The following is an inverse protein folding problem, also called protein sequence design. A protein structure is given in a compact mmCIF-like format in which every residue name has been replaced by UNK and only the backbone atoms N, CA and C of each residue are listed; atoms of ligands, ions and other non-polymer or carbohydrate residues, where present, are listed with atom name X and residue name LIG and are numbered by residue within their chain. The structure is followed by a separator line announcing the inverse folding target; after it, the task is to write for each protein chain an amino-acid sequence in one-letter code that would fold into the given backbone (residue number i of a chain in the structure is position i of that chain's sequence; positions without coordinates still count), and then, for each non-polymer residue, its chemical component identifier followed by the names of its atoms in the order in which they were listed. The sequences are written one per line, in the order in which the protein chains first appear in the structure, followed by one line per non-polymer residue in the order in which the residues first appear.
data_IF_854453579572
#
_entry.id   IF_854453579572
#
_cell.length_a   1.000
_cell.length_b   1.000
_cell.length_c   1.000
_cell.angle_alpha   90.00
_cell.angle_beta   90.00
_cell.angle_gamma   90.00
#
_symmetry.space_group_name_H-M   'P 1'
#
loop_
_entity.id
_entity.type
_entity.pdbx_description
1 polymer ?
#
# COMPACT_ATOMS: atom_id res chain seq x y z
N UNK A 1 20.80 -22.89 -1.25
CA UNK A 1 19.81 -22.84 0.03
C UNK A 1 19.42 -21.86 -0.23
N UNK A 2 18.29 -21.46 -0.68
CA UNK A 2 17.45 -19.90 -0.59
C UNK A 2 16.95 -19.39 0.36
N UNK A 3 17.41 -18.62 1.18
CA UNK A 3 16.71 -18.11 1.87
C UNK A 3 15.49 -17.34 2.03
N UNK A 4 14.46 -17.62 1.93
CA UNK A 4 13.15 -16.85 1.12
C UNK A 4 13.23 -16.27 3.30
N UNK A 5 13.21 -14.97 3.02
CA UNK A 5 13.22 -13.97 3.91
C UNK A 5 11.82 -13.86 3.99
N UNK A 6 11.01 -14.33 5.24
CA UNK A 6 9.37 -14.39 4.76
C UNK A 6 9.42 -12.52 6.00
N UNK A 7 8.97 -12.44 4.73
CA UNK A 7 8.54 -10.44 4.37
C UNK A 7 7.36 -10.13 5.42
N UNK A 8 8.08 -9.91 6.46
CA UNK A 8 7.31 -9.04 7.72
C UNK A 8 6.85 -7.48 7.36
N UNK A 9 5.23 -7.28 6.47
CA UNK A 9 5.15 -6.76 6.14
C UNK A 9 3.71 -6.81 7.65
N UNK A 10 3.96 -6.13 8.22
CA UNK A 10 3.59 -5.81 9.44
C UNK A 10 2.01 -4.74 8.87
N UNK A 11 1.06 -5.52 8.85
CA UNK A 11 0.30 -5.27 8.57
C UNK A 11 -1.01 -4.89 10.48
N UNK A 12 -1.04 -3.71 10.64
CA UNK A 12 -2.04 -3.29 11.12
C UNK A 12 -3.21 -2.71 10.82
N UNK A 13 -4.30 -3.61 10.00
CA UNK A 13 -5.27 -3.37 9.43
C UNK A 13 -6.02 -3.96 10.61
N UNK A 14 -6.72 -3.04 11.49
CA UNK A 14 -7.87 -4.05 12.07
C UNK A 14 -9.38 -3.96 11.59
N UNK A 15 -9.48 -3.45 10.36
CA UNK A 15 -10.86 -3.44 10.01
C UNK A 15 -10.74 -3.81 8.08
N UNK A 16 -11.74 -4.10 7.74
CA UNK A 16 -11.86 -4.74 6.40
C UNK A 16 -11.48 -2.93 5.54
N UNK A 17 -10.92 -2.16 5.73
CA UNK A 17 -10.90 -0.95 5.28
C UNK A 17 -9.87 -0.06 6.47
N UNK A 18 -8.93 0.30 5.17
CA UNK A 18 -7.72 0.92 5.55
C UNK A 18 -7.77 2.56 4.91
N UNK A 19 -7.90 3.16 5.95
CA UNK A 19 -7.33 4.94 5.23
C UNK A 19 -6.33 5.32 6.28
N UNK A 20 -5.74 5.57 6.12
CA UNK A 20 -4.52 6.34 6.40
C UNK A 20 -2.79 6.50 5.64
N UNK A 21 -1.99 5.94 6.35
CA UNK A 21 -0.70 6.34 6.01
C UNK A 21 0.13 5.25 5.60
N UNK A 22 1.33 4.93 4.45
CA UNK A 22 2.37 3.84 4.87
C UNK A 22 3.80 4.32 4.18
N UNK A 23 4.65 3.61 5.09
CA UNK A 23 5.87 3.74 4.34
C UNK A 23 6.45 2.77 3.71
N UNK A 24 7.14 2.89 3.55
CA UNK A 24 8.43 1.20 3.01
C UNK A 24 9.93 1.67 3.69
N UNK A 25 10.27 0.44 4.04
CA UNK A 25 12.08 0.88 4.54
C UNK A 25 12.81 0.33 3.33
N UNK A 26 14.01 0.50 3.50
CA UNK A 26 15.15 -0.04 2.53
C UNK A 26 15.25 -1.44 2.55
N UNK A 27 14.73 -2.05 3.58
CA UNK A 27 14.75 -3.47 2.92
C UNK A 27 13.26 -4.15 2.51
N UNK A 28 12.27 -3.13 2.16
CA UNK A 28 10.85 -3.30 0.94
C UNK A 28 9.92 -3.71 2.05
N UNK A 29 10.65 -3.72 3.32
CA UNK A 29 9.19 -3.97 4.32
C UNK A 29 8.13 -2.71 4.33
N UNK A 30 7.01 -2.63 4.23
CA UNK A 30 6.07 -2.05 3.99
C UNK A 30 5.08 -1.67 5.16
N UNK A 31 4.70 -0.57 5.86
CA UNK A 31 3.95 -0.37 6.76
C UNK A 31 3.01 0.66 7.35
N UNK A 32 1.83 -0.16 7.15
CA UNK A 32 0.60 0.42 6.50
C UNK A 32 0.12 0.81 7.92
N UNK A 33 -0.97 2.40 7.91
CA UNK A 33 -1.49 2.88 9.64
C UNK A 33 -2.48 3.32 8.87
N UNK A 34 -4.22 2.62 9.49
CA UNK A 34 -5.41 2.58 9.71
C UNK A 34 -5.57 4.11 10.47
N UNK A 35 -6.07 5.61 10.08
CA UNK A 35 -6.63 6.54 11.32
C UNK A 35 -7.59 6.13 11.75
N UNK A 36 -8.32 4.82 11.37
CA UNK A 36 -9.54 4.46 12.81
C UNK A 36 -8.82 4.13 13.44
N UNK A 37 -7.90 3.28 13.93
CA UNK A 37 -7.00 2.53 14.99
C UNK A 37 -6.26 4.06 15.48
N UNK A 38 -5.69 5.17 14.90
CA UNK A 38 -5.31 5.97 15.95
C UNK A 38 -5.25 7.43 15.16
N UNK A 39 -6.65 7.98 15.78
CA UNK A 39 -7.20 9.55 15.23
C UNK A 39 -6.33 10.71 15.47
N UNK A 40 -5.30 10.71 16.22
CA UNK A 40 -3.35 10.93 16.06
C UNK A 40 -3.51 10.88 15.12
N UNK A 41 -3.50 12.75 14.45
CA UNK A 41 -2.62 12.14 13.29
C UNK A 41 -0.92 11.89 13.22
N UNK A 42 -0.46 10.92 13.01
CA UNK A 42 0.78 10.39 13.05
C UNK A 42 1.17 10.57 11.95
N UNK A 43 2.50 11.29 11.61
CA UNK A 43 2.72 11.51 10.42
C UNK A 43 4.06 10.26 10.14
N UNK A 44 4.35 10.53 8.61
CA UNK A 44 5.33 8.86 8.41
C UNK A 44 6.75 9.32 9.68
N UNK A 45 6.98 10.64 10.18
CA UNK A 45 8.23 10.32 11.11
C UNK A 45 7.98 8.91 12.24
N UNK A 46 7.08 9.31 12.82
CA UNK A 46 6.45 8.68 14.01
C UNK A 46 6.05 7.77 14.02
N UNK A 47 5.97 7.16 12.29
CA UNK A 47 5.76 5.34 11.89
C UNK A 47 7.20 5.25 11.68
N UNK A 48 7.89 5.87 11.22
CA UNK A 48 9.50 5.35 11.06
C UNK A 48 10.24 4.87 11.87
N UNK A 49 9.83 6.02 13.36
CA UNK A 49 11.04 6.11 14.59
C UNK A 49 10.26 4.62 15.30
N UNK A 50 8.96 3.99 15.05
CA UNK A 50 8.60 3.19 15.87
C UNK A 50 9.00 1.98 15.29
N UNK A 51 8.86 2.30 13.88
CA UNK A 51 9.04 0.36 13.64
C UNK A 51 10.59 0.10 12.54
N UNK A 52 10.78 1.24 11.93
CA UNK A 52 12.28 0.91 11.30
C UNK A 52 13.50 2.18 11.33
N UNK A 53 13.71 3.05 12.69
CA UNK A 53 14.42 3.74 12.70
C UNK A 53 15.10 4.15 11.96
N UNK A 54 13.81 4.78 11.16
CA UNK A 54 14.75 5.96 10.11
C UNK A 54 15.06 5.69 8.92
N UNK A 55 15.32 4.02 8.27
CA UNK A 55 15.45 3.39 7.14
C UNK A 55 14.68 3.67 6.42
N UNK A 56 13.67 4.43 5.72
CA UNK A 56 12.69 4.94 4.72
C UNK A 56 12.91 5.53 3.66
N UNK A 57 12.71 4.75 2.26
CA UNK A 57 13.03 5.06 1.49
C UNK A 57 11.37 5.86 0.40
N UNK A 58 10.72 5.57 1.34
CA UNK A 58 9.45 6.63 0.82
C UNK A 58 7.88 6.30 1.64
N UNK A 59 6.64 7.18 1.34
CA UNK A 59 5.88 7.01 1.60
C UNK A 59 4.93 7.93 1.31
N UNK A 60 3.69 7.76 1.64
CA UNK A 60 2.32 7.73 1.20
C UNK A 60 1.01 7.99 2.00
N UNK A 61 -0.14 8.01 1.57
CA UNK A 61 -1.42 8.04 1.74
C UNK A 61 -1.89 6.54 0.93
N UNK A 62 -2.81 5.82 1.59
CA UNK A 62 -3.27 4.58 1.54
C UNK A 62 -5.10 4.25 1.92
N UNK A 63 -5.43 4.03 0.95
CA UNK A 63 -7.04 3.93 1.19
C UNK A 63 -7.48 2.81 0.34
N UNK A 64 -7.78 1.72 0.79
CA UNK A 64 -8.15 0.16 0.59
C UNK A 64 -9.29 -0.22 1.11
N UNK A 65 -10.09 -1.15 0.63
CA UNK A 65 -11.36 -1.86 1.14
C UNK A 65 -12.43 -2.64 0.05
N UNK A 66 -13.57 -2.21 0.60
CA UNK A 66 -14.46 -3.11 -0.64
C UNK A 66 -15.79 -1.76 -0.64
N UNK A 67 -16.04 -2.20 -1.70
CA UNK A 67 -17.49 -1.61 -2.55
C UNK A 67 -18.28 -2.26 -2.79
N UNK A 68 -19.32 -2.21 -3.10
CA UNK A 68 -20.94 -2.90 -3.79
C UNK A 68 -21.12 -2.12 -4.98
N UNK A 69 -20.61 -2.95 -5.73
CA UNK A 69 -21.31 -2.35 -7.66
C UNK A 69 -22.22 -3.32 -7.61
N UNK A 70 -23.70 -2.55 -8.07
CA UNK A 70 -24.46 -3.30 -8.81
C UNK A 70 -25.36 -4.70 -7.76
N UNK A 71 -24.63 -5.81 -7.61
CA UNK A 71 -24.35 -6.78 -6.57
C UNK A 71 -23.54 -7.51 -5.84
N UNK A 72 -22.36 -7.13 -6.70
CA UNK A 72 -20.70 -7.37 -6.16
C UNK A 72 -20.35 -7.15 -5.45
N UNK A 73 -19.23 -7.79 -4.24
CA UNK A 73 -18.20 -7.00 -3.79
C UNK A 73 -17.03 -7.00 -4.36
N UNK A 74 -16.63 -5.73 -4.38
CA UNK A 74 -15.43 -5.65 -5.26
C UNK A 74 -14.44 -5.26 -4.32
N UNK A 75 -13.11 -5.77 -3.92
CA UNK A 75 -12.22 -4.90 -2.94
C UNK A 75 -11.06 -3.90 -4.08
N UNK A 76 -10.56 -2.87 -3.79
CA UNK A 76 -9.59 -1.65 -3.96
C UNK A 76 -8.78 -1.37 -3.33
N UNK A 77 -8.04 -0.99 -3.75
CA UNK A 77 -6.50 -0.40 -3.24
C UNK A 77 -6.10 0.50 -4.04
N UNK A 78 -6.31 2.04 -3.29
CA UNK A 78 -5.47 3.36 -3.75
C UNK A 78 -4.47 3.65 -2.95
N UNK A 79 -3.38 3.92 -3.40
CA UNK A 79 -2.17 4.59 -3.13
C UNK A 79 -1.88 5.73 -3.30
N UNK A 80 -1.62 7.07 -2.62
CA UNK A 80 -1.71 8.41 -3.18
C UNK A 80 -0.17 9.57 -2.20
N UNK A 81 -0.17 10.41 -2.65
CA UNK A 81 1.04 11.18 -2.42
C UNK A 81 1.81 10.91 -2.07
N UNK A 82 2.57 11.85 -1.30
CA UNK A 82 4.12 11.22 -0.68
C UNK A 82 4.15 11.64 0.65
N UNK A 83 5.34 10.95 1.70
CA UNK A 83 5.64 11.60 2.80
C UNK A 83 6.46 12.85 2.36
N UNK A 84 6.16 13.86 3.45
CA UNK A 84 6.33 15.51 3.43
C UNK A 84 8.07 14.76 3.81
N UNK A 85 8.21 14.10 4.42
CA UNK A 85 9.85 13.80 5.21
C UNK A 85 10.63 13.17 4.56
N UNK A 86 10.22 11.78 3.80
CA UNK A 86 10.73 10.87 3.09
C UNK A 86 10.75 10.59 1.61
N UNK A 87 9.61 11.65 0.94
CA UNK A 87 9.23 12.02 -0.43
C UNK A 87 8.53 10.58 -0.58
N UNK A 88 8.30 10.42 -2.07
CA UNK A 88 7.71 9.27 -2.84
C UNK A 88 8.35 8.07 -2.89
N UNK A 89 7.50 6.81 -2.64
CA UNK A 89 8.47 5.64 -2.97
C UNK A 89 8.61 5.03 -4.49
N UNK A 90 9.71 4.49 -4.64
CA UNK A 90 9.84 4.60 -6.33
C UNK A 90 8.43 3.27 -6.76
N UNK A 91 8.34 3.99 -7.48
CA UNK A 91 7.01 3.15 -9.06
C UNK A 91 7.40 1.95 -8.74
N UNK A 92 8.82 1.30 -8.93
CA UNK A 92 8.84 -0.60 -8.93
C UNK A 92 8.58 -1.04 -7.54
N UNK A 93 8.41 -0.32 -6.48
CA UNK A 93 8.44 -0.54 -4.95
C UNK A 93 7.03 -1.05 -4.68
N UNK A 94 6.02 0.49 -5.14
CA UNK A 94 4.38 0.72 -5.21
C UNK A 94 4.06 -0.43 -5.91
N UNK A 95 4.35 -1.01 -7.40
CA UNK A 95 4.36 -2.06 -7.94
C UNK A 95 4.31 -2.90 -7.31
N UNK A 96 4.99 -3.41 -6.12
CA UNK A 96 5.34 -5.15 -5.29
C UNK A 96 3.98 -4.33 -4.21
N UNK A 97 4.65 -3.38 -3.64
CA UNK A 97 3.30 -3.88 -2.59
C UNK A 97 2.00 -3.47 -3.21
N UNK A 98 1.67 -2.52 -4.55
CA UNK A 98 -0.23 -2.89 -4.51
C UNK A 98 -0.30 -4.67 -5.18
N UNK A 99 0.54 -5.33 -5.36
CA UNK A 99 0.80 -7.00 -5.37
C UNK A 99 -0.14 -7.11 -3.90
N UNK A 100 1.05 -7.16 -2.92
CA UNK A 100 0.43 -7.70 -2.06
C UNK A 100 -0.30 -7.50 -1.23
N UNK A 101 -1.11 -6.13 -0.98
CA UNK A 101 -1.96 -5.69 -0.81
C UNK A 101 -3.16 -6.60 -1.42
N UNK A 102 -3.47 -6.46 -2.80
CA UNK A 102 -4.35 -7.38 -3.35
C UNK A 102 -4.63 -8.30 -3.08
N UNK A 103 -3.57 -9.36 -3.11
CA UNK A 103 -3.29 -10.75 -2.66
C UNK A 103 -3.68 -10.87 -1.05
N UNK A 104 -3.78 -10.10 -0.48
CA UNK A 104 -4.04 -9.94 1.44
C UNK A 104 -5.82 -9.54 1.19
N UNK A 105 -6.16 -8.37 0.36
CA UNK A 105 -7.35 -8.13 0.27
C UNK A 105 -8.43 -9.13 -0.11
N UNK A 106 -8.02 -9.84 -1.07
CA UNK A 106 -8.44 -10.81 -2.02
C UNK A 106 -8.74 -11.93 -1.16
N UNK A 107 -7.81 -12.34 0.14
CA UNK A 107 -8.11 -13.55 0.34
C UNK A 107 -9.03 -12.96 2.18
N UNK A 108 -8.75 -11.57 2.44
CA UNK A 108 -9.41 -11.61 3.66
C UNK A 108 -11.24 -11.39 3.33
N UNK A 109 -11.39 -10.36 1.90
CA UNK A 109 -12.72 -10.10 1.45
C UNK A 109 -13.42 -11.07 0.59
N UNK A 110 -12.69 -12.03 0.40
CA UNK A 110 -13.17 -13.43 -0.60
C UNK A 110 -13.89 -12.95 -1.68
N UNK A 111 -13.63 -11.46 -2.20
CA UNK A 111 -13.87 -10.92 -3.20
C UNK A 111 -12.73 -10.32 -4.50
N UNK A 112 -12.91 -10.10 -5.40
CA UNK A 112 -11.58 -10.11 -6.41
C UNK A 112 -11.83 -8.45 -6.11
N UNK A 113 -9.93 -8.12 -6.29
CA UNK A 113 -9.28 -6.87 -6.48
C UNK A 113 -9.22 -6.39 -7.65
N UNK A 114 -9.72 -5.88 -8.74
CA UNK A 114 -9.74 -5.65 -9.83
C UNK A 114 -8.77 -4.34 -10.09
N UNK A 115 -8.56 -3.20 -9.26
CA UNK A 115 -7.86 -2.23 -9.61
C UNK A 115 -7.11 -2.05 -8.16
N UNK A 116 -5.65 -1.59 -8.71
CA UNK A 116 -4.88 -1.32 -7.58
C UNK A 116 -4.27 -0.14 -8.54
N UNK A 117 -4.40 1.22 -7.86
CA UNK A 117 -4.02 2.29 -8.56
C UNK A 117 -2.99 3.30 -7.48
N UNK A 118 -2.06 3.71 -8.15
CA UNK A 118 -1.07 4.62 -7.52
C UNK A 118 -1.55 6.35 -8.23
N UNK A 119 -1.75 7.65 -7.03
CA UNK A 119 -2.26 8.63 -7.63
C UNK A 119 -1.57 9.47 -6.98
N UNK A 120 -0.76 10.13 -7.87
CA UNK A 120 0.79 10.88 -7.71
C UNK A 120 0.25 12.23 -7.14
N UNK A 121 0.98 13.21 -6.80
CA UNK A 121 0.74 14.35 -5.79
C UNK A 121 0.01 15.41 -7.19
N UNK A 122 0.64 14.82 -8.73
CA UNK A 122 0.09 15.67 -9.28
C UNK A 122 -1.29 15.79 -10.33
N UNK A 123 -1.97 14.79 -9.30
CA UNK A 123 -2.96 13.71 -9.86
C UNK A 123 -2.87 13.11 -10.93
N UNK A 124 -1.75 12.59 -11.17
CA UNK A 124 -1.66 11.67 -12.19
C UNK A 124 -2.28 10.06 -11.87
N UNK A 125 -2.58 9.40 -12.50
CA UNK A 125 -3.24 8.23 -11.95
C UNK A 125 -2.85 7.19 -12.93
N UNK A 126 -2.30 6.43 -12.06
CA UNK A 126 -1.01 4.66 -12.47
C UNK A 126 -1.77 3.62 -12.31
N UNK A 127 -2.31 2.73 -13.36
CA UNK A 127 -2.95 1.62 -12.80
C UNK A 127 -1.71 0.67 -12.62
N UNK A 128 -1.35 0.36 -11.46
CA UNK A 128 -0.27 -0.16 -10.90
C UNK A 128 -0.19 -2.01 -11.98
N UNK A 129 -1.31 -2.21 -11.51
CA UNK A 129 -1.71 -4.02 -12.42
C UNK A 129 -1.65 -3.76 -14.12
N UNK A 130 -2.27 -3.03 -14.65
CA UNK A 130 -2.67 -2.45 -16.38
C UNK A 130 -0.71 -2.34 -17.04
N UNK A 131 -0.06 -1.53 -16.48
CA UNK A 131 1.31 -1.14 -16.40
C UNK A 131 2.62 -2.59 -16.94
N UNK A 132 2.17 -3.50 -16.04
CA UNK A 132 2.63 -4.55 -15.87
C UNK A 132 2.50 -5.65 -17.26
N UNK A 133 1.35 -5.51 -17.08
CA UNK A 133 0.93 -6.75 -18.73
C UNK A 133 1.57 -5.93 -19.76
N UNK A 134 1.56 -4.51 -19.93
CA UNK A 134 2.40 -3.75 -21.02
C UNK A 134 3.84 -4.38 -20.86
N UNK A 135 4.74 -4.66 -19.92
CA UNK A 135 6.23 -4.83 -19.58
C UNK A 135 6.47 -6.08 -19.74
N UNK A 136 5.59 -6.92 -19.44
CA UNK A 136 5.39 -8.14 -19.56
C UNK A 136 4.81 -8.57 -21.27
N UNK A 137 4.80 -8.20 -21.90
CA UNK A 137 4.09 -8.12 -23.16
C UNK A 137 5.75 -7.63 -24.29
N UNK A 138 6.89 -7.22 -23.81
CA UNK A 138 8.10 -6.97 -24.24
C UNK A 138 9.02 -8.31 -24.15
#
# INVERSE_FOLDING_TARGET
MTNQTKENLEFKVNSLAAAGKFIVSKEGRTYTFDAMDNPGNLEHKDIARKYTRNEVIGGGGIQAGSERVESQLVGYVYLDGRSTEYGQVPVDILKKFGRLLKERYELELGSLVPEVCYISPRFEKIDLLKEENLENSQ
#
